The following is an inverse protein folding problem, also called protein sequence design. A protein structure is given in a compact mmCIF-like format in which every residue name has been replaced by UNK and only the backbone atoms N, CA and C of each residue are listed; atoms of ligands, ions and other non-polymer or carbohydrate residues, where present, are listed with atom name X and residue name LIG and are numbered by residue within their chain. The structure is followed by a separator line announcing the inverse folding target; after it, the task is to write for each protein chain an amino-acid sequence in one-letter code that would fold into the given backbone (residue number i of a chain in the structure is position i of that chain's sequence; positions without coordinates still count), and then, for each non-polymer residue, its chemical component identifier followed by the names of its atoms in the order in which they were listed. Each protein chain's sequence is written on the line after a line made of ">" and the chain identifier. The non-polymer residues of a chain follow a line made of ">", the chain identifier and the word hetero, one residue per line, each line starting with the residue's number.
data_IF_387199924740
#
_entry.id   IF_387199924740
#
_cell.length_a   1.000
_cell.length_b   1.000
_cell.length_c   1.000
_cell.angle_alpha   90.00
_cell.angle_beta   90.00
_cell.angle_gamma   90.00
#
_symmetry.space_group_name_H-M   'P 1'
#
loop_
_entity.id
_entity.type
_entity.pdbx_description
1 polymer ?
#
# COMPACT_ATOMS: atom_id res chain seq x y z
N UNK A 1 -10.31 25.61 -13.41
CA UNK A 1 -9.43 23.70 -13.40
C UNK A 1 -9.97 23.59 -11.90
N UNK A 2 -11.10 22.54 -12.21
CA UNK A 2 -11.40 21.89 -11.06
C UNK A 2 -10.48 21.13 -10.03
N UNK A 3 -9.90 21.55 -8.91
CA UNK A 3 -9.08 20.45 -7.92
C UNK A 3 -9.87 19.62 -7.78
N UNK A 4 -9.37 18.48 -8.46
CA UNK A 4 -10.34 17.37 -7.64
C UNK A 4 -9.69 17.11 -6.30
N UNK A 5 -9.58 17.50 -5.47
CA UNK A 5 -9.21 17.37 -4.19
C UNK A 5 -9.85 15.66 -3.92
N UNK A 6 -8.63 14.87 -4.04
CA UNK A 6 -8.74 12.93 -4.01
C UNK A 6 -8.61 13.43 -2.40
N UNK A 7 -9.63 12.78 -1.24
CA UNK A 7 -9.85 12.22 0.03
C UNK A 7 -8.54 11.35 0.32
N UNK A 8 -7.33 11.85 1.67
CA UNK A 8 -6.55 11.47 2.32
C UNK A 8 -7.06 10.81 3.60
N UNK A 9 -6.35 9.94 3.73
CA UNK A 9 -6.36 9.70 5.22
C UNK A 9 -5.13 10.11 6.33
N UNK A 10 -5.22 10.18 7.72
CA UNK A 10 -4.55 10.64 8.39
C UNK A 10 -4.55 9.63 9.45
N UNK A 11 -2.61 9.10 9.34
CA UNK A 11 -1.94 8.99 11.26
C UNK A 11 -0.84 9.78 10.75
N UNK A 12 -0.79 10.11 12.38
CA UNK A 12 0.11 11.32 12.36
C UNK A 12 -0.08 12.42 11.97
N UNK A 13 0.96 12.96 11.25
CA UNK A 13 1.30 14.09 10.28
C UNK A 13 0.96 13.95 9.09
N UNK A 14 0.85 12.42 8.52
CA UNK A 14 0.66 11.55 7.18
C UNK A 14 -0.32 11.99 6.30
N UNK A 15 -0.60 12.75 5.82
CA UNK A 15 -1.75 12.60 4.89
C UNK A 15 -1.78 12.14 3.94
N UNK A 16 -1.96 10.99 3.74
CA UNK A 16 -1.93 9.79 2.57
C UNK A 16 -3.28 9.43 1.62
N UNK A 17 -2.89 9.45 0.32
CA UNK A 17 -4.13 9.69 -0.55
C UNK A 17 -4.88 7.99 -0.37
N UNK A 18 -6.20 8.04 -0.95
CA UNK A 18 -6.90 7.03 -0.13
C UNK A 18 -6.69 5.54 -1.16
N UNK A 19 -6.55 5.68 -2.58
CA UNK A 19 -6.07 5.18 -3.60
C UNK A 19 -4.64 5.55 -3.88
N UNK A 20 -4.26 4.44 -4.26
CA UNK A 20 -2.66 4.49 -5.00
C UNK A 20 -2.51 3.65 -5.90
N UNK A 21 -1.42 3.63 -6.77
CA UNK A 21 -0.98 2.50 -7.94
C UNK A 21 -0.19 1.97 -7.74
N UNK A 22 -0.87 0.35 -7.68
CA UNK A 22 0.69 -0.38 -7.47
C UNK A 22 1.77 -0.71 -8.53
N UNK A 23 2.52 -1.15 -8.53
CA UNK A 23 3.90 -1.38 -9.45
C UNK A 23 4.08 -2.62 -9.21
N UNK A 24 3.40 -3.48 -8.92
CA UNK A 24 4.50 -4.86 -8.55
C UNK A 24 4.16 -5.67 -9.65
N UNK A 25 5.05 -6.29 -10.07
CA UNK A 25 5.06 -7.39 -11.50
C UNK A 25 4.60 -5.99 -12.57
N UNK A 26 5.24 -4.57 -12.88
CA UNK A 26 5.08 -4.12 -14.50
C UNK A 26 6.42 -3.76 -14.53
N UNK A 27 6.91 -3.43 -15.92
CA UNK A 27 8.42 -4.05 -15.86
C UNK A 27 8.37 -3.14 -17.31
N UNK A 28 9.67 -2.56 -17.41
CA UNK A 28 10.20 -1.95 -18.97
C UNK A 28 8.96 -0.50 -19.06
N UNK A 29 8.92 -0.68 -20.44
CA UNK A 29 8.30 0.28 -21.34
C UNK A 29 6.55 0.87 -20.51
N UNK A 30 6.04 -0.32 -20.71
CA UNK A 30 4.44 -0.62 -19.44
C UNK A 30 4.43 -0.11 -18.48
N UNK A 31 5.74 -0.50 -17.33
CA UNK A 31 5.71 0.15 -16.16
C UNK A 31 5.68 1.85 -16.34
N UNK A 32 6.96 2.29 -17.41
CA UNK A 32 6.86 3.58 -17.32
C UNK A 32 5.67 4.50 -17.39
N UNK A 33 4.79 3.89 -18.93
CA UNK A 33 3.85 4.40 -19.51
C UNK A 33 2.36 4.49 -18.72
N UNK A 34 2.57 3.22 -18.00
CA UNK A 34 1.35 3.49 -16.76
C UNK A 34 1.46 4.17 -15.34
N UNK A 35 2.56 4.76 -15.21
CA UNK A 35 3.06 5.26 -14.37
C UNK A 35 2.96 6.76 -14.38
N UNK A 36 3.05 7.11 -15.66
CA UNK A 36 3.14 8.60 -16.34
C UNK A 36 2.10 9.13 -16.05
N UNK A 37 1.20 7.68 -17.09
CA UNK A 37 -0.65 8.23 -17.43
C UNK A 37 -1.23 8.00 -16.14
N UNK A 38 -1.13 7.47 -15.22
CA UNK A 38 -1.60 7.48 -13.77
C UNK A 38 -1.56 8.33 -12.90
N UNK A 39 -0.19 9.32 -13.05
CA UNK A 39 0.02 10.49 -12.52
C UNK A 39 -0.18 11.46 -13.22
N UNK A 40 -0.69 11.66 -14.79
CA UNK A 40 -1.60 12.74 -15.68
C UNK A 40 -2.93 12.83 -15.19
N UNK A 41 -3.16 11.06 -15.00
CA UNK A 41 -5.41 11.07 -15.01
C UNK A 41 -5.25 11.53 -13.14
N UNK A 42 -4.28 12.32 -12.54
CA UNK A 42 -4.51 12.04 -11.03
C UNK A 42 -4.59 11.52 -9.64
N UNK A 43 -3.73 10.45 -10.72
CA UNK A 43 -3.25 9.57 -9.31
C UNK A 43 -2.21 10.76 -8.31
N UNK A 44 -2.61 10.33 -6.86
CA UNK A 44 -1.90 11.27 -6.12
C UNK A 44 -1.03 10.16 -5.19
N UNK A 45 -1.08 8.90 -5.59
CA UNK A 45 -0.09 8.15 -4.43
C UNK A 45 0.38 6.92 -5.53
N UNK A 46 1.82 6.69 -5.70
CA UNK A 46 2.64 5.60 -6.41
C UNK A 46 3.28 4.84 -4.95
N UNK A 47 3.33 3.38 -5.13
CA UNK A 47 3.47 2.28 -3.98
C UNK A 47 4.27 1.70 -5.30
N UNK A 48 5.66 1.33 -4.73
CA UNK A 48 6.34 0.17 -5.59
C UNK A 48 7.75 -0.15 -4.46
N UNK A 49 8.43 -0.82 -4.77
CA UNK A 49 9.10 -1.75 -3.77
C UNK A 49 10.33 -2.22 -4.45
N UNK A 50 12.29 -2.08 -3.31
CA UNK A 50 13.15 -2.64 -3.63
C UNK A 50 13.11 -3.64 -4.65
N UNK A 51 12.14 -5.11 -3.89
CA UNK A 51 11.89 -6.31 -4.83
C UNK A 51 11.28 -6.57 -5.87
N UNK A 52 10.27 -5.18 -6.04
CA UNK A 52 9.97 -4.97 -7.59
C UNK A 52 10.92 -4.95 -8.66
N UNK A 53 11.99 -4.86 -8.54
CA UNK A 53 12.88 -4.49 -9.79
C UNK A 53 12.56 -3.57 -10.87
N UNK A 54 12.01 -2.60 -10.46
CA UNK A 54 11.68 -1.77 -11.05
C UNK A 54 11.45 -0.12 -10.46
N UNK A 55 12.18 0.16 -9.49
CA UNK A 55 11.87 1.55 -9.17
C UNK A 55 12.66 2.03 -10.04
N UNK A 56 13.86 1.62 -11.15
CA UNK A 56 14.26 2.58 -12.28
C UNK A 56 12.83 3.00 -13.51
N UNK A 57 12.38 2.26 -13.85
CA UNK A 57 10.83 2.54 -14.46
C UNK A 57 9.92 3.57 -14.03
N UNK A 58 9.69 3.53 -12.60
CA UNK A 58 8.67 4.15 -11.70
C UNK A 58 9.35 5.45 -11.68
N UNK A 59 10.75 5.85 -11.75
CA UNK A 59 11.46 6.72 -11.44
C UNK A 59 11.20 7.31 -12.65
N UNK A 60 11.20 6.67 -14.28
CA UNK A 60 11.58 7.46 -15.40
C UNK A 60 9.68 7.40 -15.76
N UNK A 61 8.88 6.94 -15.40
CA UNK A 61 7.78 7.37 -15.06
C UNK A 61 7.20 8.58 -14.53
N UNK A 62 7.48 8.49 -13.39
CA UNK A 62 7.39 9.67 -12.70
C UNK A 62 7.78 11.30 -13.27
N UNK A 63 9.08 11.17 -14.26
CA UNK A 63 9.51 11.69 -14.58
C UNK A 63 9.19 12.34 -16.34
N UNK A 64 8.95 11.38 -16.66
CA UNK A 64 7.91 11.44 -18.04
C UNK A 64 6.45 11.94 -17.98
N UNK A 65 5.70 12.00 -16.80
CA UNK A 65 4.73 12.48 -16.46
C UNK A 65 4.62 13.91 -16.71
N UNK A 66 5.74 14.75 -16.03
CA UNK A 66 5.91 16.09 -15.81
C UNK A 66 5.52 16.59 -14.62
N UNK A 67 4.45 15.62 -14.20
CA UNK A 67 4.10 15.97 -12.56
C UNK A 67 4.98 16.24 -11.68
N UNK A 68 4.79 17.36 -10.85
CA UNK A 68 5.84 18.36 -9.66
C UNK A 68 5.84 16.91 -8.98
N UNK A 69 7.09 16.62 -8.10
CA UNK A 69 7.43 15.67 -7.39
C UNK A 69 6.36 15.77 -5.55
N UNK A 70 5.92 17.12 -5.47
CA UNK A 70 5.90 17.71 -3.98
C UNK A 70 4.53 17.46 -4.33
N UNK A 71 3.51 16.96 -5.93
CA UNK A 71 2.05 17.20 -5.94
C UNK A 71 1.79 15.51 -5.61
N UNK A 72 2.68 14.35 -5.40
CA UNK A 72 2.30 12.87 -5.18
C UNK A 72 2.81 12.38 -4.10
N UNK A 73 1.96 11.64 -3.61
CA UNK A 73 3.04 10.92 -2.50
C UNK A 73 3.60 9.18 -2.70
N UNK A 74 4.42 9.32 -2.71
CA UNK A 74 5.63 8.03 -3.31
C UNK A 74 6.02 7.09 -2.11
N UNK A 75 5.39 6.08 -2.00
CA UNK A 75 6.10 4.83 -1.36
C UNK A 75 7.25 3.88 -1.82
N UNK A 76 8.19 3.50 -1.40
CA UNK A 76 9.33 2.14 -1.56
C UNK A 76 8.96 1.51 -0.46
N UNK A 77 9.80 0.06 -0.48
CA UNK A 77 10.14 -0.46 0.69
C UNK A 77 10.84 -1.18 0.16
N UNK A 78 11.68 -1.94 1.76
CA UNK A 78 12.98 -2.42 1.53
C UNK A 78 12.76 -3.80 1.97
N UNK A 79 13.35 -4.86 0.91
CA UNK A 79 13.11 -6.41 1.34
C UNK A 79 14.10 -6.92 2.59
N UNK A 80 14.02 -7.76 3.25
CA UNK A 80 14.71 -8.40 4.22
C UNK A 80 16.18 -9.33 3.77
N UNK A 81 16.06 -9.59 2.82
CA UNK A 81 16.63 -10.12 2.17
C UNK A 81 18.67 -10.27 2.51
N UNK A 82 19.45 -10.45 2.34
CA UNK A 82 21.38 -10.64 2.88
C UNK A 82 21.29 -9.33 4.24
N UNK A 83 19.85 -9.68 5.24
CA UNK A 83 20.31 -8.75 6.45
C UNK A 83 20.00 -7.51 6.45
N UNK A 84 19.15 -7.33 5.24
CA UNK A 84 19.11 -5.39 4.86
C UNK A 84 18.45 -4.68 6.09
N UNK A 85 18.25 -5.54 7.10
CA UNK A 85 17.27 -4.96 8.46
C UNK A 85 18.54 -4.44 9.25
N UNK A 86 19.82 -4.51 9.22
CA UNK A 86 20.79 -4.34 9.68
C UNK A 86 21.08 -3.23 9.47
N UNK A 87 21.34 -1.80 10.63
CA UNK A 87 21.18 -0.59 10.44
C UNK A 87 22.05 0.29 9.46
N UNK A 88 23.56 -0.02 9.12
CA UNK A 88 24.07 0.13 8.18
C UNK A 88 23.51 -0.22 6.53
N UNK A 89 23.37 -1.53 6.49
CA UNK A 89 22.71 -1.82 5.36
C UNK A 89 21.10 -1.39 4.82
N UNK A 90 19.93 -1.05 5.54
CA UNK A 90 18.82 -0.77 5.47
C UNK A 90 18.94 0.77 4.92
N UNK A 91 20.25 1.81 5.77
CA UNK A 91 20.31 2.89 5.20
C UNK A 91 21.16 3.09 3.61
N UNK A 92 21.46 1.51 3.25
CA UNK A 92 22.31 1.95 2.16
C UNK A 92 21.26 1.52 1.47
N UNK A 93 20.39 0.47 1.83
CA UNK A 93 19.40 0.14 0.73
C UNK A 93 18.17 0.94 0.30
N UNK A 94 17.94 1.61 1.49
CA UNK A 94 17.00 3.16 0.96
C UNK A 94 17.64 4.25 -0.02
N UNK A 95 18.98 4.70 0.50
CA UNK A 95 19.82 5.59 -0.58
C UNK A 95 19.62 4.51 -2.19
N UNK A 96 19.75 3.59 -2.28
CA UNK A 96 19.43 3.01 -3.41
C UNK A 96 18.38 2.96 -4.01
N UNK A 97 17.39 3.07 -3.40
CA UNK A 97 15.86 3.20 -3.98
C UNK A 97 15.94 4.73 -3.94
N UNK A 98 16.19 5.45 -3.94
CA UNK A 98 15.95 6.67 -3.89
C UNK A 98 16.96 7.48 -5.35
N UNK A 99 18.38 7.07 -5.32
CA UNK A 99 18.48 6.71 -6.34
C UNK A 99 18.27 6.24 -7.81
N UNK A 100 17.49 4.91 -7.70
CA UNK A 100 16.97 4.08 -8.60
C UNK A 100 15.46 5.04 -9.00
N UNK A 101 14.99 5.68 -8.09
CA UNK A 101 13.84 6.49 -7.75
C UNK A 101 14.01 7.82 -8.87
N UNK A 102 15.17 8.33 -9.00
CA UNK A 102 15.32 9.89 -9.56
C UNK A 102 14.92 10.91 -8.40
N UNK A 103 15.08 10.65 -7.31
CA UNK A 103 14.68 11.51 -6.20
C UNK A 103 15.39 11.50 -5.09
N UNK A 104 15.49 12.75 -3.87
CA UNK A 104 16.21 12.81 -2.76
C UNK A 104 15.25 12.56 -1.62
N UNK A 105 14.29 11.74 -2.04
CA UNK A 105 13.53 11.94 -0.71
C UNK A 105 12.03 10.88 -1.38
N UNK A 106 11.47 9.57 -0.30
CA UNK A 106 9.91 9.59 -0.44
C UNK A 106 9.17 9.60 0.23
N UNK A 107 7.85 9.24 0.52
CA UNK A 107 6.55 10.40 1.56
C UNK A 107 6.49 9.39 2.83
N UNK A 108 6.55 7.67 2.04
CA UNK A 108 6.76 7.08 2.91
C UNK A 108 7.70 5.12 2.49
N UNK A 109 8.35 5.08 3.41
CA UNK A 109 9.68 3.72 3.58
C UNK A 109 9.10 2.71 4.40
N UNK A 110 8.44 1.60 3.69
CA UNK A 110 8.18 0.62 4.85
C UNK A 110 9.60 -0.42 4.75
N UNK A 111 8.85 -1.35 5.73
CA UNK A 111 9.77 -2.63 6.29
C UNK A 111 8.89 -3.21 5.37
N UNK A 112 9.79 -4.14 4.00
CA UNK A 112 8.43 -4.89 3.51
C UNK A 112 8.01 -6.50 4.34
N UNK A 113 8.61 -6.80 4.75
CA UNK A 113 7.97 -7.93 6.04
C UNK A 113 9.15 -8.22 6.78
N UNK A 114 8.55 -8.55 7.93
CA UNK A 114 9.23 -8.65 9.62
C UNK A 114 10.47 -9.89 9.45
N UNK A 115 11.67 -9.71 9.59
CA UNK A 115 12.76 -10.30 9.65
C UNK A 115 13.14 -10.53 11.20
N UNK A 116 12.57 -11.85 11.30
CA UNK A 116 13.23 -12.31 12.82
C UNK A 116 14.98 -12.22 13.21
N UNK A 117 15.39 -12.45 12.11
CA UNK A 117 17.12 -12.79 12.12
C UNK A 117 17.42 -10.94 12.71
N UNK A 118 17.10 -9.92 12.18
CA UNK A 118 17.32 -8.78 13.00
C UNK A 118 16.33 -8.25 14.13
N UNK A 119 17.04 -7.92 15.23
CA UNK A 119 15.98 -7.61 16.61
C UNK A 119 15.15 -5.81 15.59
N UNK A 120 14.18 -6.16 16.03
CA UNK A 120 13.20 -4.73 15.81
C UNK A 120 13.91 -3.26 16.84
N UNK A 121 14.49 -3.64 17.94
CA UNK A 121 15.19 -2.95 18.60
C UNK A 121 16.53 -2.65 17.86
N UNK A 122 17.00 -2.93 16.93
CA UNK A 122 18.36 -1.88 15.86
C UNK A 122 17.11 -2.03 14.91
N UNK A 123 16.76 -2.36 13.95
CA UNK A 123 16.02 -2.35 12.73
C UNK A 123 15.14 -0.81 12.42
N UNK A 124 14.37 -0.76 14.17
CA UNK A 124 13.62 0.41 13.91
C UNK A 124 13.58 1.82 14.32
N UNK A 125 14.60 2.21 15.46
CA UNK A 125 15.82 3.03 15.60
C UNK A 125 16.43 3.78 14.00
N UNK A 126 16.93 2.51 13.22
CA UNK A 126 17.49 2.72 11.83
C UNK A 126 16.85 3.59 10.85
N UNK A 127 15.26 2.52 10.71
CA UNK A 127 14.13 3.38 9.77
C UNK A 127 13.95 4.45 10.28
N UNK A 128 13.57 5.05 11.70
CA UNK A 128 13.39 6.53 11.99
C UNK A 128 14.58 7.10 11.97
N UNK A 129 15.54 6.26 12.12
CA UNK A 129 16.61 7.85 11.24
C UNK A 129 16.64 8.25 10.29
N UNK A 130 16.35 7.33 9.26
CA UNK A 130 16.03 7.97 7.69
C UNK A 130 15.22 8.66 7.77
N UNK A 131 14.15 8.80 8.69
CA UNK A 131 13.31 10.03 8.52
C UNK A 131 13.56 11.25 8.94
N UNK A 132 14.64 11.37 9.88
CA UNK A 132 14.98 12.13 10.75
C UNK A 132 16.22 12.79 9.80
N UNK A 133 16.85 11.86 8.61
CA UNK A 133 17.76 12.85 7.53
C UNK A 133 17.19 12.88 6.43
N UNK A 134 15.75 13.02 6.36
CA UNK A 134 15.25 13.44 5.54
C UNK A 134 14.70 12.59 4.48
N UNK A 135 15.36 11.19 4.33
CA UNK A 135 15.27 10.26 2.95
C UNK A 135 13.64 9.80 2.82
N UNK A 136 13.01 9.92 3.78
CA UNK A 136 11.58 9.75 3.88
C UNK A 136 10.81 10.76 4.72
N UNK A 137 9.25 10.93 4.33
CA UNK A 137 9.05 11.63 5.16
C UNK A 137 7.75 10.91 6.11
N UNK A 138 8.02 9.79 6.28
CA UNK A 138 7.16 9.14 6.91
C UNK A 138 7.78 7.63 7.21
N UNK A 139 7.68 6.65 7.97
CA UNK A 139 7.96 5.24 8.13
C UNK A 139 6.72 4.61 8.37
N UNK A 140 7.13 3.11 7.64
CA UNK A 140 5.67 2.03 8.30
C UNK A 140 6.28 0.87 7.96
N UNK A 141 5.38 0.15 7.97
CA UNK A 141 5.70 -1.25 7.48
C UNK A 141 4.69 -1.93 6.92
N UNK A 142 5.41 -3.16 6.32
CA UNK A 142 4.49 -4.03 5.82
C UNK A 142 4.10 -5.63 6.24
N UNK A 143 3.11 -6.42 6.28
CA UNK A 143 3.01 -7.87 6.63
C UNK A 143 3.49 -7.92 8.03
N UNK A 144 3.49 -7.04 8.78
CA UNK A 144 4.03 -7.25 10.47
C UNK A 144 1.88 -7.56 11.40
N UNK A 145 1.99 -8.63 12.25
CA UNK A 145 1.42 -8.90 12.81
C UNK A 145 1.14 -8.18 14.22
N UNK A 146 0.45 -8.46 15.13
CA UNK A 146 -0.08 -7.33 16.13
C UNK A 146 1.15 -8.06 17.28
N UNK A 147 1.66 -8.63 17.24
CA UNK A 147 3.19 -8.47 18.12
C UNK A 147 4.26 -7.86 17.79
N UNK A 148 4.49 -8.16 16.36
CA UNK A 148 5.13 -7.22 15.67
C UNK A 148 5.43 -5.88 15.68
N UNK A 149 4.13 -5.46 15.53
CA UNK A 149 3.37 -4.17 15.75
C UNK A 149 3.74 -3.13 17.39
N UNK A 150 3.49 -4.23 18.37
CA UNK A 150 3.75 -4.06 19.62
C UNK A 150 5.22 -3.69 19.72
N UNK A 151 6.26 -4.88 19.28
CA UNK A 151 7.31 -4.89 19.31
C UNK A 151 8.14 -3.36 19.30
N UNK A 152 7.46 -3.08 17.73
CA UNK A 152 8.33 -2.32 16.80
C UNK A 152 7.88 -0.78 17.47
N UNK A 153 6.61 -0.56 17.80
CA UNK A 153 6.12 0.70 18.98
C UNK A 153 7.27 0.94 19.85
N UNK A 154 7.85 -0.15 20.48
CA UNK A 154 8.57 0.15 21.64
C UNK A 154 10.04 1.28 21.51
N UNK A 155 10.17 1.23 20.25
CA UNK A 155 11.78 1.17 19.47
C UNK A 155 11.52 2.35 18.55
N UNK A 156 10.10 3.28 18.05
CA UNK A 156 10.07 3.79 17.09
C UNK A 156 9.81 5.08 17.76
N UNK A 157 10.54 6.25 17.64
CA UNK A 157 10.84 7.61 18.56
C UNK A 157 9.74 8.84 17.17
N UNK A 158 9.04 8.07 16.36
CA UNK A 158 8.29 8.67 15.16
C UNK A 158 7.11 7.57 14.85
N UNK A 159 6.17 8.10 14.72
CA UNK A 159 4.99 7.49 14.18
C UNK A 159 5.29 6.50 13.22
N UNK A 160 4.77 5.31 13.55
CA UNK A 160 4.45 4.27 12.57
C UNK A 160 3.27 4.12 11.72
N UNK A 161 3.05 4.93 10.77
CA UNK A 161 2.13 5.03 10.13
C UNK A 161 1.34 4.29 9.10
N UNK A 162 1.27 3.17 9.11
CA UNK A 162 0.89 2.45 7.60
C UNK A 162 1.50 1.45 8.60
N UNK A 163 0.75 -0.01 8.24
CA UNK A 163 0.72 -1.21 8.21
C UNK A 163 0.40 -2.23 7.02
N UNK A 164 0.83 -1.66 6.26
CA UNK A 164 0.43 -2.52 4.58
C UNK A 164 0.46 -4.00 4.57
N UNK A 165 -1.01 -4.32 4.24
CA UNK A 165 -0.99 -5.84 4.16
C UNK A 165 -1.69 -6.57 2.97
N UNK A 166 -1.93 -8.09 3.14
CA UNK A 166 -3.05 -8.51 1.81
C UNK A 166 -4.52 -8.21 2.52
N UNK A 167 -5.62 -7.22 1.89
CA UNK A 167 -6.77 -7.46 2.21
C UNK A 167 -7.59 -6.87 1.11
N UNK A 168 -8.84 -8.05 1.35
CA UNK A 168 -9.43 -8.13 0.44
C UNK A 168 -10.88 -8.71 0.94
N UNK A 169 -12.14 -8.38 -0.26
CA UNK A 169 -13.57 -8.72 0.65
C UNK A 169 -13.26 -10.88 0.99
N UNK A 170 -12.39 -11.66 0.67
CA UNK A 170 -12.45 -12.55 1.18
C UNK A 170 -11.38 -13.25 2.30
N UNK A 171 -11.00 -12.60 2.65
CA UNK A 171 -9.74 -12.67 3.86
C UNK A 171 -10.46 -11.49 5.10
N UNK A 172 -10.23 -12.77 6.29
CA UNK A 172 -10.74 -12.58 7.61
C UNK A 172 -9.31 -11.88 8.40
N UNK A 173 -9.52 -10.25 8.86
CA UNK A 173 -8.27 -9.61 9.13
C UNK A 173 -8.69 -8.81 10.52
N UNK A 174 -10.25 -9.13 11.15
CA UNK A 174 -10.71 -8.33 11.99
C UNK A 174 -9.92 -7.76 13.09
N UNK A 175 -9.12 -8.94 13.95
CA UNK A 175 -8.26 -8.57 15.12
C UNK A 175 -7.21 -7.73 14.61
N UNK A 176 -6.00 -7.76 13.53
CA UNK A 176 -5.27 -6.88 13.00
C UNK A 176 -5.71 -5.18 13.01
N UNK A 177 -6.81 -5.27 11.68
CA UNK A 177 -7.90 -4.01 11.83
C UNK A 177 -8.13 -3.05 13.33
N UNK A 178 -8.83 -4.17 13.80
CA UNK A 178 -9.11 -3.51 15.36
C UNK A 178 -8.05 -3.17 16.22
N UNK A 179 -6.51 -3.73 15.76
CA UNK A 179 -5.27 -3.01 16.78
C UNK A 179 -5.21 -1.56 15.75
N UNK A 180 -4.85 -2.02 14.53
CA UNK A 180 -4.32 -0.58 13.99
C UNK A 180 -5.35 0.38 13.99
N UNK A 181 -6.61 0.58 14.19
CA UNK A 181 -7.90 1.25 14.21
C UNK A 181 -7.15 2.08 15.56
N UNK A 182 -7.39 1.39 16.90
CA UNK A 182 -7.10 1.62 18.19
C UNK A 182 -5.62 2.23 18.45
N UNK A 183 -4.80 2.38 17.52
CA UNK A 183 -3.18 2.32 17.66
C UNK A 183 -3.18 4.05 16.49
N UNK A 184 -4.20 4.13 15.65
CA UNK A 184 -3.75 5.06 14.62
C UNK A 184 -2.77 4.70 13.58
N UNK A 185 -2.66 3.56 13.41
CA UNK A 185 -2.09 3.16 12.05
C UNK A 185 -2.83 3.02 10.54
N UNK A 186 -2.52 3.20 9.88
CA UNK A 186 -3.69 2.91 8.95
C UNK A 186 -3.24 1.64 8.17
N UNK A 187 -4.41 0.55 7.70
CA UNK A 187 -4.73 -0.25 6.74
C UNK A 187 -4.37 -0.20 5.66
N UNK A 188 -2.86 -0.70 4.76
CA UNK A 188 -3.07 -0.29 3.37
C UNK A 188 -3.07 -1.44 2.46
N UNK A 189 -4.12 -1.79 2.07
CA UNK A 189 -4.64 -2.99 0.98
C UNK A 189 -3.64 -3.38 0.16
N UNK A 190 -2.86 -4.56 -0.13
CA UNK A 190 -2.25 -4.73 -1.55
C UNK A 190 -3.09 -5.92 -1.42
N UNK A 191 -3.04 -5.85 -3.03
CA UNK A 191 -4.20 -7.13 -3.67
C UNK A 191 -5.49 -6.75 -3.65
N UNK A 192 -5.79 -5.87 -3.50
CA UNK A 192 -7.59 -5.27 -2.62
C UNK A 192 -8.20 -5.75 -3.95
N UNK A 193 -8.12 -6.85 -4.89
CA UNK A 193 -9.10 -7.81 -5.95
C UNK A 193 -8.81 -9.05 -5.86
N UNK A 194 -8.09 -9.54 -4.97
CA UNK A 194 -8.00 -11.13 -4.56
C UNK A 194 -7.51 -11.68 -5.66
N UNK A 195 -6.09 -11.09 -6.45
CA UNK A 195 -5.29 -11.55 -8.06
C UNK A 195 -6.84 -12.00 -8.92
N UNK A 196 -7.72 -11.33 -8.80
CA UNK A 196 -9.00 -11.31 -10.18
C UNK A 196 -10.56 -12.23 -9.22
N UNK A 197 -10.07 -13.07 -7.97
CA UNK A 197 -11.14 -13.53 -7.72
C UNK A 197 -12.65 -12.76 -7.43
N UNK A 198 -12.83 -11.63 -7.34
CA UNK A 198 -13.67 -10.56 -7.16
C UNK A 198 -14.05 -10.28 -8.55
N UNK A 199 -13.91 -10.97 -9.81
CA UNK A 199 -14.81 -11.03 -10.76
C UNK A 199 -15.54 -12.28 -11.03
N UNK A 200 -15.02 -13.34 -10.16
CA UNK A 200 -15.88 -14.98 -10.34
C UNK A 200 -16.82 -14.92 -9.22
N UNK A 201 -16.86 -14.14 -8.27
CA UNK A 201 -17.51 -13.69 -6.90
C UNK A 201 -19.30 -13.18 -7.26
N UNK A 202 -20.28 -14.15 -7.33
CA UNK A 202 -21.64 -13.91 -7.35
C UNK A 202 -22.07 -12.54 -7.33
N UNK A 203 -22.07 -12.07 -5.96
CA UNK A 203 -22.49 -11.36 -4.62
C UNK A 203 -21.64 -10.35 -5.31
N UNK A 204 -20.63 -9.92 -5.90
CA UNK A 204 -19.88 -8.59 -5.95
C UNK A 204 -20.24 -8.76 -7.42
N UNK A 205 -20.41 -9.25 -8.33
CA UNK A 205 -21.00 -9.24 -9.49
C UNK A 205 -22.73 -8.58 -9.54
N UNK A 206 -23.25 -9.09 -8.74
CA UNK A 206 -24.72 -8.92 -8.16
C UNK A 206 -24.60 -6.93 -8.29
N UNK A 207 -23.88 -6.74 -7.10
CA UNK A 207 -23.34 -5.67 -6.64
C UNK A 207 -22.95 -4.35 -7.98
N UNK A 208 -22.09 -4.74 -8.33
CA UNK A 208 -21.84 -4.14 -9.34
C UNK A 208 -22.37 -4.00 -10.85
N UNK A 209 -23.10 -5.05 -10.94
CA UNK A 209 -24.46 -5.40 -11.61
C UNK A 209 -25.95 -3.91 -11.33
N UNK A 210 -26.02 -4.05 -10.20
CA UNK A 210 -27.15 -2.61 -9.77
C UNK A 210 -26.43 -1.34 -9.97
N UNK A 211 -25.15 -1.13 -9.28
CA UNK A 211 -24.78 0.46 -9.55
C UNK A 211 -23.79 0.65 -11.42
N UNK A 212 -23.99 -0.46 -12.27
CA UNK A 212 -23.69 -0.08 -13.42
C UNK A 212 -22.24 0.31 -13.69
N UNK A 213 -21.29 -0.52 -12.55
CA UNK A 213 -19.78 -0.22 -12.32
C UNK A 213 -19.41 -1.41 -12.19
N UNK A 214 -17.79 -2.14 -12.28
CA UNK A 214 -17.10 -3.47 -12.46
C UNK A 214 -17.17 -3.78 -11.38
N UNK A 215 -16.65 -5.09 -10.67
CA UNK A 215 -16.44 -5.85 -9.73
C UNK A 215 -15.13 -5.09 -8.83
N UNK A 216 -14.03 -4.83 -9.86
CA UNK A 216 -13.17 -4.07 -9.30
C UNK A 216 -13.37 -2.65 -8.21
N UNK A 217 -14.22 -2.33 -8.88
CA UNK A 217 -14.95 -0.73 -8.22
C UNK A 217 -15.75 -0.64 -6.89
N UNK A 218 -16.33 -2.13 -6.89
CA UNK A 218 -17.57 -2.42 -5.86
C UNK A 218 -16.11 -3.22 -4.63
N UNK A 219 -15.01 -4.03 -4.99
CA UNK A 219 -13.92 -4.18 -4.16
C UNK A 219 -13.01 -3.20 -3.69
N UNK A 220 -13.02 -1.93 -4.45
CA UNK A 220 -12.47 -1.07 -4.05
C UNK A 220 -12.83 -0.18 -3.30
N UNK A 221 -14.49 -0.04 -3.42
CA UNK A 221 -15.23 0.98 -2.67
C UNK A 221 -15.58 0.25 -1.24
N UNK A 222 -15.99 -1.32 -1.02
CA UNK A 222 -15.88 -1.58 0.30
C UNK A 222 -14.48 -1.77 0.93
N UNK A 223 -13.32 -1.51 0.28
CA UNK A 223 -11.63 -1.02 1.49
C UNK A 223 -12.21 0.17 1.72
N UNK A 224 -12.64 1.10 0.53
CA UNK A 224 -12.29 2.62 0.89
C UNK A 224 -13.93 3.38 1.84
N UNK A 225 -14.51 2.49 1.83
CA UNK A 225 -15.61 2.86 3.20
C UNK A 225 -15.27 2.84 4.73
N UNK A 226 -14.20 2.19 5.07
CA UNK A 226 -13.77 2.42 6.27
C UNK A 226 -12.81 3.87 6.74
N UNK A 227 -12.49 4.49 7.14
CA UNK A 227 -11.33 5.50 6.90
C UNK A 227 -10.28 5.07 7.66
N UNK A 228 -10.07 4.01 7.98
CA UNK A 228 -8.60 3.78 8.46
C UNK A 228 -8.04 3.18 7.28
N UNK A 229 -8.64 2.55 6.30
CA UNK A 229 -8.11 1.95 4.71
C UNK A 229 -7.48 2.84 3.81
N UNK A 230 -6.87 2.32 2.83
CA UNK A 230 -6.31 2.94 1.51
C UNK A 230 -5.92 1.29 0.51
N UNK A 231 -5.87 1.75 -0.46
CA UNK A 231 -6.31 0.48 -1.39
C UNK A 231 -5.42 0.95 -2.30
N UNK A 232 -4.44 -0.04 -3.10
CA UNK A 232 -3.02 0.16 -4.03
C UNK A 232 -3.28 -0.92 -4.79
N UNK A 233 -4.23 -0.74 -5.60
CA UNK A 233 -4.39 -1.67 -6.82
C UNK A 233 -3.54 -1.73 -7.83
N UNK A 234 -3.36 -2.87 -8.51
CA UNK A 234 -2.21 -2.67 -9.60
C UNK A 234 -2.87 -3.20 -11.14
N UNK A 235 -2.48 -2.12 -11.86
CA UNK A 235 -2.89 -2.16 -13.34
C UNK A 235 -1.17 -2.10 -14.63
N UNK A 236 -1.31 -2.89 -15.22
CA UNK A 236 -0.63 -2.34 -16.29
C UNK A 236 -1.14 -1.87 -17.50
N UNK A 237 -3.08 -2.01 -16.89
CA UNK A 237 -4.03 -1.79 -18.50
C UNK A 237 -3.92 0.10 -18.51
N UNK A 238 -3.91 0.96 -18.67
CA UNK A 238 -4.10 2.17 -18.57
C UNK A 238 -5.60 2.57 -18.66
N UNK A 239 -6.33 1.74 -19.45
CA UNK A 239 -7.87 1.64 -19.53
C UNK A 239 -8.20 1.32 -18.02
N UNK A 240 -7.74 1.05 -17.23
CA UNK A 240 -7.99 0.53 -15.62
C UNK A 240 -7.86 1.38 -14.90
N UNK A 241 -6.80 2.45 -15.27
CA UNK A 241 -6.66 3.59 -14.27
C UNK A 241 -7.71 4.31 -14.35
N UNK A 242 -8.62 5.03 -15.07
CA UNK A 242 -9.86 5.42 -14.38
C UNK A 242 -10.93 4.96 -13.74
N UNK A 243 -11.14 3.71 -14.37
CA UNK A 243 -12.29 2.89 -13.38
C UNK A 243 -12.12 2.87 -11.88
N UNK A 244 -10.83 2.86 -10.86
CA UNK A 244 -9.60 2.40 -10.25
C UNK A 244 -9.89 3.87 -9.29
N UNK A 245 -9.59 4.84 -10.21
CA UNK A 245 -10.04 6.30 -9.77
C UNK A 245 -11.29 6.59 -9.40
N UNK A 246 -12.61 6.06 -10.16
CA UNK A 246 -13.85 6.13 -10.18
C UNK A 246 -14.46 5.21 -9.03
N UNK A 247 -13.34 4.85 -8.48
CA UNK A 247 -13.92 3.57 -7.33
C UNK A 247 -14.43 4.59 -6.26
N UNK A 248 -13.48 5.77 -5.65
CA UNK A 248 -13.47 6.68 -4.78
C UNK A 248 -14.57 7.01 -4.40
N UNK A 249 -15.36 7.16 -5.53
CA UNK A 249 -16.81 8.15 -5.54
C UNK A 249 -18.11 7.19 -5.28
N UNK A 250 -17.61 6.03 -5.47
CA UNK A 250 -18.66 4.69 -5.22
C UNK A 250 -19.54 4.97 -3.85
N UNK A 251 -20.87 4.93 -3.53
CA UNK A 251 -21.14 4.75 -2.39
C UNK A 251 -22.01 3.61 -2.27
N UNK A 252 -21.94 2.35 -1.45
CA UNK A 252 -22.35 1.46 -1.57
C UNK A 252 -23.03 1.36 -0.11
N UNK A 253 -24.28 0.74 0.01
CA UNK A 253 -25.28 0.40 1.29
C UNK A 253 -24.72 -0.10 2.14
N UNK A 254 -25.06 -0.27 3.11
CA UNK A 254 -24.92 -1.11 4.46
C UNK A 254 -24.88 -2.25 4.46
N UNK A 255 -26.26 -2.44 3.75
CA UNK A 255 -26.19 -4.09 3.65
C UNK A 255 -25.48 -4.88 1.91
N UNK A 256 -24.88 -3.79 1.52
CA UNK A 256 -24.01 -4.39 0.57
C UNK A 256 -22.81 -4.57 1.18
N UNK A 257 -21.92 -3.79 2.06
CA UNK A 257 -21.10 -3.50 2.87
C UNK A 257 -21.00 -4.79 3.43
N UNK A 258 -21.95 -5.09 4.05
CA UNK A 258 -22.62 -6.51 5.18
C UNK A 258 -22.32 -7.48 4.03
N UNK A 259 -22.86 -7.70 2.82
CA UNK A 259 -22.82 -9.22 2.42
C UNK A 259 -21.29 -8.89 1.74
N UNK A 260 -21.09 -7.88 1.45
CA UNK A 260 -19.25 -8.19 1.36
C UNK A 260 -18.52 -8.60 2.12
N UNK A 261 -18.99 -7.90 3.31
CA UNK A 261 -17.97 -8.29 4.44
C UNK A 261 -17.81 -10.14 4.97
N UNK A 262 -19.23 -10.90 4.67
CA UNK A 262 -19.47 -11.62 4.78
C UNK A 262 -18.56 -13.10 4.21
N UNK A 263 -18.12 -12.28 3.28
CA UNK A 263 -17.58 -13.42 2.10
C UNK A 263 -16.02 -13.96 2.31
N UNK A 264 -15.55 -13.34 4.06
CA UNK A 264 -14.33 -13.25 4.39
C UNK A 264 -14.02 -14.83 5.18
N UNK A 265 -13.18 -15.10 5.16
CA UNK A 265 -12.77 -16.94 5.51
C UNK A 265 -11.22 -16.78 5.94
N UNK A 266 -11.04 -17.29 6.44
CA UNK A 266 -10.09 -17.71 7.84
C UNK A 266 -8.92 -18.49 6.45
N UNK A 267 -9.03 -18.76 5.28
CA UNK A 267 -8.58 -19.68 4.37
C UNK A 267 -7.98 -18.68 3.33
N UNK A 268 -8.72 -17.09 3.16
CA UNK A 268 -8.97 -16.27 2.36
C UNK A 268 -7.55 -15.49 1.75
N UNK A 269 -6.20 -15.89 2.71
CA UNK A 269 -4.86 -15.24 2.23
C UNK A 269 -4.40 -16.08 1.51
N UNK A 270 -4.15 -15.49 0.30
CA UNK A 270 -3.27 -15.57 -0.97
C UNK A 270 -1.93 -15.29 -1.35
N UNK A 271 -1.32 -14.48 -0.48
CA UNK A 271 -0.23 -14.31 -0.29
C UNK A 271 0.92 -14.53 0.99
N UNK A 272 1.96 -15.60 0.98
CA UNK A 272 2.28 -15.98 1.70
C UNK A 272 3.91 -16.17 1.23
N UNK A 273 5.17 -16.07 2.08
CA UNK A 273 6.36 -15.66 1.85
C UNK A 273 7.04 -16.65 2.50
N UNK A 274 7.50 -17.93 1.85
CA UNK A 274 8.53 -18.97 2.77
C UNK A 274 9.52 -18.70 4.01
N UNK A 275 9.86 -17.78 3.96
CA UNK A 275 10.70 -17.58 5.25
C UNK A 275 10.42 -16.17 5.95
N UNK A 276 8.94 -15.55 5.48
CA UNK A 276 9.16 -14.12 6.16
C UNK A 276 7.32 -14.21 6.96
N UNK A 277 6.82 -14.74 6.60
CA UNK A 277 5.30 -14.84 6.45
C UNK A 277 4.92 -15.30 8.19
N UNK A 278 4.90 -14.02 9.04
CA UNK A 278 4.11 -14.47 10.41
C UNK A 278 3.34 -15.52 10.69
N UNK A 279 3.29 -15.41 11.84
CA UNK A 279 1.66 -15.88 12.46
C UNK A 279 0.77 -15.24 12.30
N UNK A 280 -0.13 -15.09 11.70
CA UNK A 280 -1.47 -14.61 11.55
C UNK A 280 -2.33 -13.81 12.55
N UNK A 281 -2.48 -13.22 12.95
CA UNK A 281 -3.77 -12.63 14.36
C UNK A 281 -5.46 -13.50 14.12
N UNK A 282 -5.69 -13.66 13.01
CA UNK A 282 -6.99 -14.03 12.56
C UNK A 282 -6.97 -15.44 11.90
#
# INVERSE_FOLDING_TARGET
>A
MSTKTYHSRTAGDAGIPVLGLGTWQSTGQDCIDVVSQGLQMGYEHIDTAQAYSNEKEVGQGIKKSGVARDTFFLTTKIFPDDLKFQPEKLMAAAKRSLENLDTDYVDLLLLHWPDDRVPLSETIPALCELQKQGLTRHIGVSNFNIAHLIEAKKYADVPIVVNQVEFHPFIKQDTLQAFLNNHHILLEAYSPLARGDVFDNDIIKQIASNHGITPAQVSLAWILSDNNRIAIPKTSNPKHLQGNLDAINVQLSTDELEKISSLARSDGRKIEHPDYTPQWDD
#
